data_IF_589839364503
#
_entry.id   IF_589839364503
#
_cell.length_a   1.000
_cell.length_b   1.000
_cell.length_c   1.000
_cell.angle_alpha   90.00
_cell.angle_beta   90.00
_cell.angle_gamma   90.00
#
_symmetry.space_group_name_H-M   'P 1'
#
loop_
_entity.id
_entity.type
_entity.pdbx_description
1 polymer ?
#
# COMPACT_ATOMS: atom_id res chain seq x y z
N UNK A 1 -34.26 -50.06 -11.51
CA UNK A 1 -35.02 -49.11 -11.11
C UNK A 1 -33.96 -49.50 -9.75
N UNK A 2 -32.83 -48.05 -9.85
CA UNK A 2 -32.29 -47.88 -8.48
C UNK A 2 -32.96 -46.16 -8.31
N UNK A 3 -32.90 -46.44 -6.85
CA UNK A 3 -33.64 -45.25 -6.52
C UNK A 3 -33.31 -43.82 -7.28
N UNK A 4 -34.55 -42.84 -6.86
CA UNK A 4 -34.12 -41.78 -7.74
C UNK A 4 -32.76 -40.43 -6.91
N UNK A 5 -32.69 -40.87 -5.76
CA UNK A 5 -31.62 -40.19 -4.87
C UNK A 5 -30.11 -40.65 -5.36
N UNK A 6 -30.55 -42.14 -5.87
CA UNK A 6 -28.63 -42.58 -6.56
C UNK A 6 -28.66 -42.09 -8.24
N UNK A 7 -29.72 -42.22 -8.88
CA UNK A 7 -29.57 -41.91 -9.86
C UNK A 7 -29.52 -40.61 -10.08
N UNK A 8 -29.95 -39.29 -9.05
CA UNK A 8 -29.59 -37.88 -9.70
C UNK A 8 -27.91 -37.75 -8.90
N UNK A 9 -27.62 -38.52 -7.95
CA UNK A 9 -26.23 -38.18 -7.84
C UNK A 9 -25.20 -38.61 -8.30
N UNK A 10 -25.86 -39.43 -9.22
CA UNK A 10 -24.65 -40.06 -10.04
C UNK A 10 -24.50 -39.18 -11.34
N UNK A 11 -25.69 -38.87 -11.29
CA UNK A 11 -26.02 -37.90 -12.86
C UNK A 11 -25.31 -36.06 -12.51
N UNK A 12 -25.61 -35.73 -10.92
CA UNK A 12 -25.05 -34.78 -10.32
C UNK A 12 -23.20 -35.30 -10.62
N UNK A 13 -22.32 -36.09 -10.01
CA UNK A 13 -20.76 -36.57 -10.22
C UNK A 13 -20.63 -36.63 -11.89
N UNK A 14 -21.30 -36.90 -12.53
CA UNK A 14 -21.29 -36.87 -14.05
C UNK A 14 -20.66 -35.47 -14.26
N UNK A 15 -21.91 -33.96 -14.23
CA UNK A 15 -22.02 -33.56 -14.37
C UNK A 15 -20.61 -32.25 -14.19
N UNK A 16 -20.73 -32.49 -12.48
CA UNK A 16 -19.67 -31.67 -11.83
C UNK A 16 -17.88 -32.46 -12.23
N UNK A 17 -18.00 -33.80 -13.28
CA UNK A 17 -16.57 -34.43 -13.17
C UNK A 17 -16.23 -33.66 -14.39
N UNK A 18 -17.06 -33.45 -15.39
CA UNK A 18 -17.22 -32.36 -16.91
C UNK A 18 -16.74 -30.74 -15.97
N UNK A 19 -17.55 -30.37 -15.37
CA UNK A 19 -17.14 -28.98 -14.91
C UNK A 19 -16.22 -29.05 -14.39
N UNK A 20 -14.95 -30.10 -13.56
CA UNK A 20 -13.51 -29.58 -12.96
C UNK A 20 -12.88 -30.23 -13.65
N UNK A 21 -13.04 -30.59 -15.17
CA UNK A 21 -12.45 -31.12 -15.74
C UNK A 21 -11.13 -32.85 -15.56
N UNK A 22 -12.68 -33.34 -14.84
CA UNK A 22 -11.53 -34.67 -14.34
C UNK A 22 -12.35 -35.90 -14.85
N UNK A 23 -13.50 -36.27 -15.58
CA UNK A 23 -13.44 -37.01 -16.50
C UNK A 23 -15.01 -37.74 -16.81
N UNK A 24 -15.40 -38.93 -17.20
CA UNK A 24 -16.75 -39.13 -18.01
C UNK A 24 -17.66 -39.67 -16.99
N UNK A 25 -17.00 -40.38 -15.79
CA UNK A 25 -18.09 -41.14 -14.65
C UNK A 25 -17.22 -42.75 -15.07
N UNK A 26 -18.03 -43.68 -15.34
CA UNK A 26 -17.98 -44.78 -15.15
C UNK A 26 -17.30 -45.45 -16.55
N UNK A 27 -17.79 -44.54 -17.86
CA UNK A 27 -17.10 -45.56 -19.01
C UNK A 27 -17.41 -44.25 -20.04
N UNK A 28 -16.48 -43.92 -21.09
CA UNK A 28 -16.53 -42.87 -22.03
C UNK A 28 -18.37 -43.40 -22.66
N UNK A 29 -18.49 -42.02 -23.08
CA UNK A 29 -19.80 -41.91 -24.01
C UNK A 29 -20.28 -42.67 -25.39
N UNK A 30 -20.93 -43.56 -25.63
CA UNK A 30 -21.24 -44.36 -26.72
C UNK A 30 -22.25 -44.14 -27.36
N UNK A 31 -23.35 -44.26 -27.08
CA UNK A 31 -24.48 -43.26 -27.75
C UNK A 31 -24.14 -41.72 -28.15
N UNK A 32 -24.88 -41.95 -29.42
CA UNK A 32 -24.41 -40.77 -30.47
C UNK A 32 -25.18 -39.17 -29.67
N UNK A 33 -26.20 -39.83 -28.54
CA UNK A 33 -26.82 -38.49 -27.86
C UNK A 33 -26.23 -37.99 -26.86
N UNK A 34 -25.38 -39.08 -25.95
CA UNK A 34 -24.74 -39.05 -24.91
C UNK A 34 -23.32 -38.22 -25.48
N UNK A 35 -22.84 -38.86 -26.73
CA UNK A 35 -21.55 -38.11 -26.90
C UNK A 35 -22.19 -36.46 -27.17
N UNK A 36 -23.00 -35.51 -27.49
CA UNK A 36 -23.38 -34.57 -27.79
C UNK A 36 -23.42 -33.95 -26.63
N UNK A 37 -24.58 -34.68 -25.90
CA UNK A 37 -24.70 -33.81 -24.10
C UNK A 37 -23.16 -33.93 -22.97
N UNK A 38 -22.71 -34.59 -23.04
CA UNK A 38 -21.06 -34.72 -22.75
C UNK A 38 -20.61 -33.91 -23.49
N UNK A 39 -20.13 -33.42 -25.02
CA UNK A 39 -19.52 -32.50 -25.36
C UNK A 39 -20.15 -30.80 -25.39
N UNK A 40 -21.24 -30.95 -24.44
CA UNK A 40 -22.18 -29.27 -24.38
C UNK A 40 -21.71 -29.24 -23.10
N UNK A 41 -21.78 -30.13 -22.55
CA UNK A 41 -21.61 -30.23 -20.30
C UNK A 41 -19.81 -29.87 -20.33
N UNK A 42 -18.86 -30.48 -21.34
CA UNK A 42 -17.49 -30.55 -21.02
C UNK A 42 -17.23 -28.52 -21.85
N UNK A 43 -18.01 -28.10 -22.62
CA UNK A 43 -17.83 -26.84 -23.17
C UNK A 43 -18.19 -25.86 -22.37
N UNK A 44 -19.77 -26.07 -21.60
CA UNK A 44 -20.03 -25.27 -20.53
C UNK A 44 -18.81 -25.48 -19.37
N UNK A 45 -18.41 -26.48 -18.62
CA UNK A 45 -17.90 -26.94 -17.32
C UNK A 45 -16.69 -25.78 -17.87
N UNK A 46 -15.80 -26.24 -18.74
CA UNK A 46 -14.32 -25.83 -19.11
C UNK A 46 -14.72 -24.01 -18.86
N UNK A 47 -16.22 -23.39 -19.80
CA UNK A 47 -16.19 -22.03 -19.71
C UNK A 47 -16.07 -21.40 -18.24
N UNK A 48 -17.19 -22.08 -17.46
CA UNK A 48 -17.52 -22.23 -16.00
C UNK A 48 -16.42 -22.33 -14.92
N UNK A 49 -15.60 -23.15 -15.06
CA UNK A 49 -14.23 -22.95 -14.50
C UNK A 49 -13.19 -21.95 -14.82
N UNK A 50 -12.78 -22.11 -16.16
CA UNK A 50 -12.09 -20.46 -16.62
C UNK A 50 -12.31 -19.36 -15.91
N UNK A 51 -13.63 -19.75 -16.11
CA UNK A 51 -14.42 -17.53 -15.43
C UNK A 51 -14.33 -18.10 -13.88
N UNK A 52 -14.24 -19.01 -13.33
CA UNK A 52 -13.86 -19.60 -11.93
C UNK A 52 -12.62 -18.91 -11.46
N UNK A 53 -11.67 -19.60 -11.88
CA UNK A 53 -10.27 -19.08 -12.34
C UNK A 53 -9.99 -17.75 -12.27
N UNK A 54 -10.61 -16.85 -13.03
CA UNK A 54 -10.17 -15.52 -13.55
C UNK A 54 -10.95 -14.96 -12.26
N UNK A 55 -11.62 -15.16 -11.75
CA UNK A 55 -12.39 -14.40 -10.34
C UNK A 55 -11.61 -14.55 -9.07
N UNK A 56 -11.06 -15.69 -9.09
CA UNK A 56 -10.53 -16.30 -8.00
C UNK A 56 -8.77 -15.15 -8.11
N UNK A 57 -8.31 -15.39 -9.01
CA UNK A 57 -7.23 -14.59 -9.69
C UNK A 57 -7.23 -13.02 -9.17
N UNK A 58 -8.43 -12.68 -9.77
CA UNK A 58 -8.57 -11.16 -9.67
C UNK A 58 -8.93 -10.54 -8.29
N UNK A 59 -9.40 -11.64 -7.78
CA UNK A 59 -9.63 -11.61 -6.27
C UNK A 59 -8.42 -11.28 -5.35
N UNK A 60 -7.54 -12.34 -5.43
CA UNK A 60 -6.12 -12.21 -5.02
C UNK A 60 -5.60 -10.94 -5.04
N UNK A 61 -5.62 -10.59 -6.80
CA UNK A 61 -5.13 -9.62 -7.01
C UNK A 61 -5.08 -8.23 -6.13
N UNK A 62 -6.67 -7.82 -5.87
CA UNK A 62 -7.33 -7.23 -5.75
C UNK A 62 -7.21 -7.16 -3.45
N UNK A 63 -6.51 -8.05 -3.43
CA UNK A 63 -6.85 -7.84 -1.58
C UNK A 63 -5.88 -7.40 -1.03
N UNK A 64 -4.76 -7.14 -2.11
CA UNK A 64 -3.09 -6.07 -1.68
C UNK A 64 -2.96 -5.48 -2.33
N UNK A 65 -3.52 -4.40 -3.01
CA UNK A 65 -3.32 -2.99 -4.22
C UNK A 65 -2.50 -2.67 -3.33
N UNK A 66 -2.64 -2.04 -2.00
CA UNK A 66 -1.39 -1.11 -1.47
C UNK A 66 0.10 -1.49 -1.38
N UNK A 67 0.12 -2.90 -0.51
CA UNK A 67 1.40 -3.45 -0.93
C UNK A 67 2.04 -3.80 -2.31
N UNK A 68 1.20 -4.30 -2.82
CA UNK A 68 1.85 -4.48 -4.06
C UNK A 68 2.04 -3.07 -5.28
N UNK A 69 1.53 -2.07 -4.79
CA UNK A 69 1.71 -1.01 -5.78
C UNK A 69 3.30 0.02 -4.53
N UNK A 70 3.40 -0.49 -3.35
CA UNK A 70 4.61 0.03 -2.40
C UNK A 70 6.12 -1.15 -3.33
N UNK A 71 5.08 -2.51 -3.68
CA UNK A 71 6.53 -3.37 -3.95
C UNK A 71 6.81 -3.44 -5.45
N UNK A 72 6.01 -2.88 -6.08
CA UNK A 72 5.95 -2.11 -7.78
C UNK A 72 6.99 -1.02 -7.94
N UNK A 73 6.76 -0.16 -7.42
CA UNK A 73 7.72 1.16 -7.14
C UNK A 73 8.75 0.85 -6.32
N UNK A 74 8.69 0.10 -5.62
CA UNK A 74 10.74 -0.33 -4.49
C UNK A 74 11.32 -0.79 -5.46
N UNK A 75 10.83 -1.94 -6.65
CA UNK A 75 11.55 -2.32 -7.89
C UNK A 75 12.01 -1.66 -8.63
N UNK A 76 11.44 -0.69 -8.87
CA UNK A 76 11.72 0.28 -10.05
C UNK A 76 12.84 1.62 -9.54
N UNK A 77 12.39 2.12 -7.75
CA UNK A 77 13.82 2.13 -7.13
C UNK A 77 15.15 1.04 -7.18
N UNK A 78 15.06 0.08 -7.18
CA UNK A 78 16.03 -0.52 -7.43
C UNK A 78 16.60 -1.41 -8.84
N UNK A 79 15.99 -1.03 -9.72
CA UNK A 79 16.49 -1.09 -10.99
C UNK A 79 17.41 -0.06 -11.59
N UNK A 80 16.43 1.64 -10.90
CA UNK A 80 17.32 2.60 -10.90
C UNK A 80 18.71 2.69 -9.94
N UNK A 81 19.14 2.42 -8.87
CA UNK A 81 20.22 1.91 -7.93
C UNK A 81 21.64 0.77 -8.89
N UNK A 82 20.84 -0.24 -9.37
CA UNK A 82 21.12 -1.08 -10.08
C UNK A 82 21.93 -0.53 -11.59
N UNK A 83 21.19 0.29 -12.42
CA UNK A 83 21.28 0.87 -13.74
C UNK A 83 22.52 1.91 -13.60
N UNK A 84 22.18 2.63 -12.12
CA UNK A 84 23.53 3.89 -11.93
C UNK A 84 24.80 2.87 -11.28
N UNK A 85 24.66 1.83 -10.66
CA UNK A 85 25.65 1.19 -10.22
C UNK A 85 26.05 1.98 -8.42
N UNK A 86 25.77 2.21 -7.99
CA UNK A 86 24.72 2.81 -6.52
C UNK A 86 25.81 1.91 -5.79
N UNK A 87 26.63 2.19 -4.89
CA UNK A 87 27.49 1.79 -3.81
C UNK A 87 26.63 0.40 -3.01
N UNK A 88 26.31 -0.62 -2.35
CA UNK A 88 26.24 -1.36 -1.08
C UNK A 88 25.17 -0.28 -0.33
N UNK A 89 26.36 0.53 0.59
CA UNK A 89 25.99 1.48 1.32
C UNK A 89 25.01 2.02 1.50
N UNK A 90 25.23 2.90 -0.19
CA UNK A 90 23.99 3.71 -0.08
C UNK A 90 22.72 3.13 -0.37
N UNK A 91 22.80 1.75 -1.13
CA UNK A 91 21.26 1.12 -1.57
C UNK A 91 20.96 0.92 -0.39
N UNK A 92 21.33 0.66 1.13
CA UNK A 92 21.10 0.20 2.30
C UNK A 92 19.97 1.37 2.64
N UNK A 93 21.29 2.55 2.56
CA UNK A 93 20.51 3.57 3.46
C UNK A 93 19.23 4.39 2.45
N UNK A 94 19.02 3.63 0.96
CA UNK A 94 18.15 3.79 0.64
C UNK A 94 16.74 3.28 1.29
N UNK A 95 17.00 1.45 0.94
CA UNK A 95 16.38 0.63 1.51
C UNK A 95 15.31 0.77 2.88
N UNK A 96 16.64 1.64 3.99
CA UNK A 96 16.40 1.73 4.98
C UNK A 96 14.92 3.05 5.00
N UNK A 97 15.48 4.20 4.26
CA UNK A 97 14.68 5.21 4.19
C UNK A 97 12.75 5.24 3.79
N UNK A 98 13.13 4.17 2.38
CA UNK A 98 11.96 3.72 2.12
C UNK A 98 11.05 2.58 3.19
N UNK A 99 11.47 1.94 3.64
CA UNK A 99 10.82 1.23 4.95
C UNK A 99 10.63 1.91 5.93
N UNK A 100 11.06 2.55 6.68
CA UNK A 100 10.52 4.20 7.51
C UNK A 100 9.66 4.73 7.08
N UNK A 101 9.79 5.14 5.87
CA UNK A 101 8.98 6.83 4.98
C UNK A 101 7.81 5.93 4.84
N UNK A 102 7.26 4.67 4.55
CA UNK A 102 6.23 3.98 3.73
C UNK A 102 5.70 2.69 4.69
N UNK A 103 6.79 2.15 5.42
CA UNK A 103 5.76 1.05 6.23
C UNK A 103 5.31 -0.14 5.66
N UNK A 104 5.82 -0.35 4.00
CA UNK A 104 5.47 -1.15 3.36
C UNK A 104 4.15 -1.31 2.45
N UNK A 105 3.62 0.18 2.23
CA UNK A 105 1.94 0.86 2.23
C UNK A 105 2.55 1.67 1.32
N UNK A 106 2.28 1.89 0.20
CA UNK A 106 2.51 3.44 -0.45
C UNK A 106 0.52 4.15 -0.92
N UNK A 107 0.69 5.28 -0.49
CA UNK A 107 -0.32 5.91 -0.63
C UNK A 107 -0.01 7.30 -1.20
N UNK A 108 -0.68 7.81 -2.00
CA UNK A 108 -0.93 8.83 -2.65
C UNK A 108 -1.76 10.52 -2.12
N UNK A 109 -1.20 10.38 -1.00
CA UNK A 109 -2.03 11.51 -0.17
C UNK A 109 -2.31 13.10 -0.54
N UNK A 110 -1.47 13.51 -1.64
CA UNK A 110 -2.11 14.68 -2.35
C UNK A 110 -3.24 14.49 -2.81
N UNK A 111 -3.61 13.21 -3.72
CA UNK A 111 -4.35 12.96 -4.43
C UNK A 111 -5.54 12.22 -3.44
N UNK A 112 -5.95 11.26 -2.69
CA UNK A 112 -6.37 10.87 -1.92
C UNK A 112 -7.17 12.08 -0.75
N UNK A 113 -6.30 13.48 -0.52
CA UNK A 113 -6.98 14.60 0.25
C UNK A 113 -7.68 15.35 -0.77
N UNK A 114 -7.29 15.14 -2.07
CA UNK A 114 -7.41 16.15 -2.94
C UNK A 114 -8.90 16.00 -3.24
N UNK A 115 -9.46 14.70 -3.71
CA UNK A 115 -10.74 14.51 -3.50
C UNK A 115 -11.65 14.24 -2.47
N UNK A 116 -11.42 14.70 -1.31
CA UNK A 116 -11.85 15.11 0.03
C UNK A 116 -12.43 16.99 -0.27
N UNK A 117 -13.60 16.75 0.54
CA UNK A 117 -14.42 17.81 0.74
C UNK A 117 -13.51 19.30 1.73
N UNK A 118 -13.46 20.37 1.59
CA UNK A 118 -12.54 20.84 2.36
C UNK A 118 -12.63 20.73 4.18
N UNK A 119 -13.79 20.89 4.62
CA UNK A 119 -13.78 20.56 6.10
C UNK A 119 -13.33 18.89 6.47
N UNK A 120 -13.40 18.09 5.73
CA UNK A 120 -12.65 16.41 5.31
C UNK A 120 -11.22 16.27 5.93
N UNK A 121 -10.85 17.21 5.08
CA UNK A 121 -9.70 17.14 4.92
C UNK A 121 -8.88 17.98 6.05
N UNK A 122 -9.28 19.19 6.42
CA UNK A 122 -9.00 19.66 7.36
C UNK A 122 -9.30 19.06 8.97
N UNK A 123 -10.41 17.95 8.78
CA UNK A 123 -10.42 17.20 10.03
C UNK A 123 -9.05 15.72 10.23
N UNK A 124 -8.99 15.29 8.76
CA UNK A 124 -7.94 14.21 9.16
C UNK A 124 -6.85 15.04 9.44
N UNK A 125 -6.39 16.37 8.22
CA UNK A 125 -5.54 16.91 8.94
C UNK A 125 -4.88 17.17 10.28
N UNK A 126 -5.88 17.68 11.10
CA UNK A 126 -6.14 18.35 12.66
C UNK A 126 -5.94 17.07 13.20
N UNK A 127 -6.32 15.76 12.72
CA UNK A 127 -6.23 14.34 13.43
C UNK A 127 -4.79 13.61 13.40
N UNK A 128 -3.74 13.94 12.58
CA UNK A 128 -3.10 13.55 12.03
C UNK A 128 -2.05 14.33 13.10
N UNK A 129 -2.25 15.50 13.07
CA UNK A 129 -1.13 16.49 13.88
C UNK A 129 -1.69 16.83 15.28
N UNK A 130 -2.43 16.34 16.00
CA UNK A 130 -2.88 16.99 16.93
C UNK A 130 -1.92 16.41 18.01
N UNK A 131 -0.48 15.28 17.58
CA UNK A 131 0.27 15.68 19.11
C UNK A 131 1.35 16.39 18.78
N UNK A 132 1.57 17.06 17.14
CA UNK A 132 2.06 18.08 17.12
C UNK A 132 1.78 19.18 18.08
N UNK A 133 0.83 19.52 17.65
CA UNK A 133 -0.04 20.90 17.99
C UNK A 133 -0.33 21.07 19.65
N UNK A 134 -0.47 19.78 20.04
CA UNK A 134 -0.11 19.64 21.85
C UNK A 134 0.70 19.56 22.45
N UNK A 135 1.96 19.21 21.68
CA UNK A 135 3.74 19.25 22.04
C UNK A 135 4.06 20.76 22.04
N UNK A 136 3.40 21.52 20.88
CA UNK A 136 4.34 22.59 20.53
C UNK A 136 3.57 24.20 21.19
N UNK A 137 4.00 25.08 21.91
CA UNK A 137 3.82 26.15 22.93
C UNK A 137 3.41 27.04 21.72
N UNK A 138 4.04 27.12 20.59
CA UNK A 138 3.30 28.44 19.33
C UNK A 138 1.92 27.58 19.00
N UNK A 139 1.14 26.64 18.60
CA UNK A 139 0.06 26.06 18.67
C UNK A 139 -0.53 26.10 19.70
N UNK A 140 -0.54 26.35 20.99
CA UNK A 140 -1.19 25.94 22.06
C UNK A 140 -2.22 27.55 22.49
N UNK A 141 -1.19 28.43 22.69
CA UNK A 141 -2.29 29.35 22.20
C UNK A 141 -2.52 30.50 21.05
N UNK A 142 -2.55 30.10 19.87
CA UNK A 142 -2.31 30.31 18.56
C UNK A 142 -4.06 30.06 18.13
N UNK A 143 -4.83 31.05 17.26
CA UNK A 143 -6.12 30.83 16.92
C UNK A 143 -6.35 29.33 16.36
N UNK A 144 -7.52 29.01 16.41
CA UNK A 144 -7.55 27.59 15.67
C UNK A 144 -7.78 28.06 14.05
N UNK A 145 -8.24 28.92 13.38
CA UNK A 145 -8.33 28.74 12.14
C UNK A 145 -6.79 28.87 11.93
N UNK A 146 -5.94 29.66 12.57
CA UNK A 146 -4.60 29.62 12.22
C UNK A 146 -3.77 28.53 12.34
N UNK A 147 -3.83 27.96 13.56
CA UNK A 147 -3.72 26.37 13.42
C UNK A 147 -3.63 25.69 12.30
N UNK A 148 -5.23 25.17 11.94
CA UNK A 148 -5.45 24.65 10.56
C UNK A 148 -5.20 24.87 9.55
N UNK A 149 -4.63 26.27 8.74
CA UNK A 149 -4.13 26.94 8.19
C UNK A 149 -2.54 26.65 7.83
N UNK A 150 -1.94 26.84 9.32
CA UNK A 150 -0.83 26.30 8.71
C UNK A 150 -0.33 24.61 8.62
N UNK A 151 -1.36 23.75 9.59
CA UNK A 151 -1.04 22.53 9.42
C UNK A 151 -1.09 22.16 8.12
N UNK A 152 -2.51 22.35 6.77
CA UNK A 152 -2.90 22.14 5.88
C UNK A 152 -1.34 22.33 5.14
N UNK A 153 -0.13 23.12 5.47
CA UNK A 153 0.84 23.65 4.40
C UNK A 153 1.63 23.16 4.87
N UNK A 154 1.85 21.84 6.11
CA UNK A 154 2.76 20.81 6.39
C UNK A 154 3.38 20.00 5.56
N UNK A 155 4.37 19.85 5.13
CA UNK A 155 4.64 18.09 4.70
C UNK A 155 5.52 17.63 5.40
N UNK A 156 5.37 16.36 5.63
CA UNK A 156 6.15 14.84 5.95
C UNK A 156 6.95 14.88 5.35
N UNK A 157 8.21 14.61 6.71
CA UNK A 157 9.44 14.34 5.78
C UNK A 157 10.15 13.52 6.80
N UNK A 158 10.70 12.70 6.56
CA UNK A 158 11.89 11.78 6.76
C UNK A 158 13.29 11.55 6.77
N UNK A 159 14.12 11.94 8.11
CA UNK A 159 15.73 12.10 8.12
C UNK A 159 16.06 10.75 8.69
N UNK A 160 16.80 9.89 8.04
CA UNK A 160 18.14 8.96 8.37
C UNK A 160 18.91 9.51 9.41
N UNK A 161 19.33 9.17 10.84
CA UNK A 161 20.65 9.61 11.54
C UNK A 161 21.76 9.79 10.51
N UNK A 162 22.42 10.47 11.14
CA UNK A 162 23.68 11.40 10.35
C UNK A 162 23.55 12.40 9.09
N UNK A 163 21.92 12.21 8.71
CA UNK A 163 21.65 13.07 7.76
C UNK A 163 21.82 14.81 8.15
N UNK A 164 22.38 15.53 7.62
CA UNK A 164 22.03 17.05 7.83
C UNK A 164 21.11 17.58 7.20
N UNK A 165 20.20 17.96 7.72
CA UNK A 165 18.78 18.69 7.62
C UNK A 165 18.78 20.13 6.99
N UNK A 166 20.00 21.10 7.71
CA UNK A 166 20.07 22.04 7.39
C UNK A 166 21.70 22.68 7.71
N UNK A 167 22.28 22.96 6.55
CA UNK A 167 23.56 23.13 6.95
C UNK A 167 24.20 24.81 6.90
N UNK A 168 24.93 25.12 8.22
CA UNK A 168 25.34 26.01 8.32
C UNK A 168 25.85 27.04 7.27
N UNK A 169 25.39 28.23 7.00
CA UNK A 169 25.63 29.62 5.88
C UNK A 169 25.14 29.04 4.21
N UNK A 170 24.29 28.43 4.91
CA UNK A 170 23.36 28.21 4.08
C UNK A 170 21.51 28.83 3.46
N UNK A 171 20.87 29.26 2.97
CA UNK A 171 20.35 30.27 2.57
C UNK A 171 18.72 29.13 3.11
N UNK A 172 18.26 29.56 4.30
CA UNK A 172 17.18 28.51 4.42
C UNK A 172 16.37 28.98 3.68
N UNK A 173 14.99 27.74 3.50
CA UNK A 173 14.10 27.95 2.44
C UNK A 173 12.95 27.36 3.17
N UNK A 174 12.72 26.74 4.55
CA UNK A 174 12.03 26.16 5.20
C UNK A 174 12.28 26.25 6.14
N UNK A 175 10.99 25.87 7.14
CA UNK A 175 11.53 25.79 8.78
C UNK A 175 10.71 24.21 8.96
N UNK A 176 10.94 23.41 9.87
CA UNK A 176 10.85 21.82 10.26
C UNK A 176 10.57 22.14 11.90
N UNK A 177 9.57 21.19 11.86
CA UNK A 177 8.60 20.91 13.18
C UNK A 177 8.38 19.31 13.48
N UNK A 178 9.31 19.13 14.78
CA UNK A 178 9.71 17.83 15.16
C UNK A 178 8.48 16.98 15.81
N UNK A 179 8.05 16.42 14.71
CA UNK A 179 7.15 15.11 15.11
C UNK A 179 7.14 14.36 15.95
N UNK A 180 8.12 13.21 15.23
CA UNK A 180 9.48 12.47 16.33
C UNK A 180 10.51 12.36 16.03
N UNK A 181 11.64 12.21 17.24
CA UNK A 181 13.16 11.90 16.83
C UNK A 181 13.75 13.00 17.77
N UNK A 182 15.14 12.92 17.58
CA UNK A 182 15.98 13.55 18.19
C UNK A 182 16.80 14.22 17.33
N UNK A 183 17.07 15.37 16.92
CA UNK A 183 18.19 16.36 16.20
C UNK A 183 19.55 17.00 17.06
N UNK A 184 20.39 17.18 16.22
CA UNK A 184 21.45 18.08 16.81
C UNK A 184 21.92 18.98 16.55
N UNK A 185 21.62 20.07 17.24
CA UNK A 185 22.52 21.59 16.58
C UNK A 185 23.76 21.67 16.48
N UNK A 186 24.37 21.52 15.60
CA UNK A 186 25.64 22.01 15.69
C UNK A 186 26.12 23.41 15.24
N UNK A 187 27.09 24.18 16.24
CA UNK A 187 26.90 25.37 15.45
C UNK A 187 28.42 25.66 16.01
N UNK A 188 29.58 26.05 15.36
CA UNK A 188 30.59 26.46 15.11
C UNK A 188 31.41 27.17 16.63
N UNK A 189 31.89 26.68 17.57
CA UNK A 189 32.56 27.40 18.34
C UNK A 189 31.34 26.99 19.86
N UNK A 190 30.29 26.57 19.83
CA UNK A 190 29.53 26.01 20.78
C UNK A 190 29.15 24.72 21.25
N UNK A 191 28.88 24.35 22.13
CA UNK A 191 28.65 23.15 22.91
C UNK A 191 26.96 22.60 21.77
N UNK A 192 27.29 21.39 21.14
CA UNK A 192 25.59 20.29 20.53
C UNK A 192 24.49 20.62 22.04
N UNK A 193 23.63 21.16 21.09
CA UNK A 193 22.47 21.48 21.74
C UNK A 193 21.08 20.36 20.70
N UNK A 194 20.37 19.93 21.81
CA UNK A 194 19.83 18.29 21.31
C UNK A 194 18.07 19.04 21.07
N UNK A 195 17.63 19.10 20.01
CA UNK A 195 16.51 19.16 19.92
C UNK A 195 14.95 17.96 19.93
N UNK A 196 13.87 18.07 20.33
CA UNK A 196 13.59 16.58 20.77
C UNK A 196 11.74 16.96 20.39
N UNK A 197 11.01 16.13 19.96
CA UNK A 197 9.57 16.04 19.95
C UNK A 197 9.18 17.41 20.38
N UNK A 198 8.17 17.84 19.50
CA UNK A 198 7.37 19.57 20.06
C UNK A 198 8.32 20.51 19.76
N UNK A 199 9.84 19.88 19.77
CA UNK A 199 10.65 21.62 19.13
C UNK A 199 10.26 21.46 17.61
N UNK A 200 10.97 23.08 17.11
CA UNK A 200 10.95 23.03 16.17
C UNK A 200 12.78 23.92 15.70
N UNK A 201 13.13 23.84 13.97
CA UNK A 201 14.59 24.28 14.28
C UNK A 201 14.12 25.15 12.66
N UNK A 202 14.59 25.76 12.01
CA UNK A 202 14.58 26.71 10.62
C UNK A 202 15.44 27.96 10.40
#
# INVERSE_FOLDING_TARGET
>A
NDSWGKQYSYALFKAMSHMLCIGYGQQAPVGMSDVWLTMLSMIVGATCYAMFIGHATALIQSLDSSRRQYQEKYKQVEQYMSFHKLPADMRQRIHDYYEHRYQGKMFDEESILGELSEPLREEIINFNCRKLVASMPLFANADPNFVTSMLTKLRFEVFQPGDYIIREGTIGKKMYFIQHGVVSVLTKGNKETKLADGSYFG
#
